data_IF_160101887466
#
_entry.id   IF_160101887466
#
_cell.length_a   1.000
_cell.length_b   1.000
_cell.length_c   1.000
_cell.angle_alpha   90.00
_cell.angle_beta   90.00
_cell.angle_gamma   90.00
#
_symmetry.space_group_name_H-M   'P 1'
#
loop_
_entity.id
_entity.type
_entity.pdbx_description
1 polymer ?
#
# COMPACT_ATOMS: atom_id res chain seq x y z
N UNK A 1 1.32 -13.61 -10.82
CA UNK A 1 1.09 -12.20 -10.96
C UNK A 1 0.81 -11.16 -10.67
N UNK A 2 0.95 -10.07 -11.19
CA UNK A 2 0.47 -8.73 -10.67
C UNK A 2 -0.23 -7.93 -11.28
N UNK A 3 -1.36 -7.85 -10.45
CA UNK A 3 -2.43 -6.74 -11.52
C UNK A 3 -2.03 -5.56 -11.29
N UNK A 4 -2.03 -4.68 -12.08
CA UNK A 4 -2.06 -3.10 -11.61
C UNK A 4 -3.45 -2.34 -11.85
N UNK A 5 -4.14 -1.90 -10.60
CA UNK A 5 -5.22 -1.26 -10.87
C UNK A 5 -5.33 -0.20 -11.80
N UNK A 6 -4.80 0.68 -12.05
CA UNK A 6 -5.10 2.28 -13.22
C UNK A 6 -3.91 1.98 -13.97
N UNK A 7 -3.30 0.97 -14.73
CA UNK A 7 -2.36 1.34 -15.57
C UNK A 7 -2.63 2.48 -16.37
N UNK A 8 -3.96 2.88 -16.99
CA UNK A 8 -3.96 3.91 -17.65
C UNK A 8 -5.01 4.81 -17.61
N UNK A 9 -5.30 5.08 -16.31
CA UNK A 9 -6.20 5.69 -15.77
C UNK A 9 -5.74 6.27 -14.16
N UNK A 10 -6.55 7.52 -13.78
CA UNK A 10 -6.46 7.99 -12.62
C UNK A 10 -7.20 7.26 -11.82
N UNK A 11 -6.64 7.19 -10.03
CA UNK A 11 -8.07 6.43 -9.20
C UNK A 11 -9.45 7.44 -9.41
N UNK A 12 -8.59 8.77 -9.38
CA UNK A 12 -10.43 10.46 -9.08
C UNK A 12 -11.01 9.55 -10.64
N UNK A 13 -10.43 9.72 -11.98
CA UNK A 13 -11.53 9.35 -13.21
C UNK A 13 -12.16 8.14 -12.78
N UNK A 14 -11.91 7.30 -12.47
CA UNK A 14 -12.57 5.99 -11.86
C UNK A 14 -13.70 5.95 -11.07
N UNK A 15 -13.34 6.59 -9.68
CA UNK A 15 -14.14 6.87 -8.80
C UNK A 15 -15.20 8.13 -9.29
N UNK A 16 -14.86 9.06 -10.31
CA UNK A 16 -15.53 9.59 -10.12
C UNK A 16 -16.86 9.07 -11.36
N UNK A 17 -16.80 8.35 -11.72
CA UNK A 17 -17.71 7.43 -12.92
C UNK A 17 -18.82 6.50 -12.49
N UNK A 18 -18.92 6.37 -11.88
CA UNK A 18 -19.90 5.74 -11.19
C UNK A 18 -19.96 4.71 -9.92
N UNK A 19 -20.77 3.69 -10.02
CA UNK A 19 -20.55 2.76 -8.29
C UNK A 19 -20.05 1.64 -8.90
N UNK A 20 -20.14 1.24 -10.24
CA UNK A 20 -19.87 0.06 -10.40
C UNK A 20 -18.84 0.22 -10.82
N UNK A 21 -17.79 1.07 -10.88
CA UNK A 21 -15.89 0.42 -11.39
C UNK A 21 -15.63 0.58 -10.02
N UNK A 22 -16.40 1.49 -8.95
CA UNK A 22 -16.05 0.89 -7.53
C UNK A 22 -16.24 -1.05 -7.36
N UNK A 23 -17.34 -0.74 -7.91
CA UNK A 23 -18.04 -2.51 -7.28
C UNK A 23 -17.15 -3.05 -7.58
N UNK A 24 -16.54 -3.02 -9.22
CA UNK A 24 -15.70 -4.25 -9.81
C UNK A 24 -14.47 -3.78 -9.25
N UNK A 25 -13.57 -3.03 -8.79
CA UNK A 25 -12.28 -2.77 -8.06
C UNK A 25 -12.40 -3.66 -6.51
N UNK A 26 -13.28 -3.59 -6.20
CA UNK A 26 -13.43 -4.34 -4.88
C UNK A 26 -13.73 -5.50 -5.07
N UNK A 27 -14.59 -6.00 -6.24
CA UNK A 27 -14.71 -7.44 -6.45
C UNK A 27 -13.36 -7.80 -7.25
N UNK A 28 -12.58 -6.87 -7.71
CA UNK A 28 -10.84 -7.37 -8.08
C UNK A 28 -10.55 -7.49 -7.13
N UNK A 29 -10.42 -6.89 -5.61
CA UNK A 29 -9.30 -6.68 -4.84
C UNK A 29 -9.74 -8.28 -3.91
N UNK A 30 -11.01 -8.66 -4.36
CA UNK A 30 -11.63 -9.79 -3.38
C UNK A 30 -10.84 -11.16 -3.81
N UNK A 31 -10.43 -11.16 -5.57
CA UNK A 31 -10.21 -11.77 -5.96
C UNK A 31 -8.15 -12.31 -5.56
N UNK A 32 -8.19 -10.72 -5.30
CA UNK A 32 -6.36 -10.61 -5.41
C UNK A 32 -5.88 -12.16 -3.93
N UNK A 33 -4.74 -12.27 -3.75
CA UNK A 33 -4.27 -12.84 -2.89
C UNK A 33 -3.56 -11.95 -1.81
N UNK A 34 -3.06 -10.84 -2.05
CA UNK A 34 -2.20 -9.29 -1.67
C UNK A 34 -2.76 -8.66 -1.93
N UNK A 35 -2.79 -7.38 -1.19
CA UNK A 35 -2.68 -6.09 -2.15
C UNK A 35 -1.47 -5.33 -1.31
N UNK A 36 -0.78 -4.77 -2.51
CA UNK A 36 0.39 -3.91 -2.02
C UNK A 36 0.19 -2.67 -2.28
N UNK A 37 0.06 -1.23 -1.70
CA UNK A 37 0.05 -0.05 -1.72
C UNK A 37 1.71 0.32 -1.84
N UNK A 38 2.29 0.74 -3.52
CA UNK A 38 3.43 1.43 -3.80
C UNK A 38 3.98 2.57 -4.55
N UNK A 39 4.01 3.28 -3.92
CA UNK A 39 4.44 4.11 -2.98
C UNK A 39 3.26 3.87 -1.65
N UNK A 40 3.91 4.03 -0.49
CA UNK A 40 2.85 4.90 0.46
C UNK A 40 2.92 5.81 1.00
N UNK A 41 2.57 7.09 0.84
CA UNK A 41 2.92 8.06 1.13
C UNK A 41 2.12 8.44 2.68
N UNK A 42 2.78 9.30 3.24
CA UNK A 42 1.75 9.76 4.69
C UNK A 42 1.04 10.30 4.81
N UNK A 43 0.41 10.90 3.68
CA UNK A 43 -0.95 11.23 3.51
C UNK A 43 -1.75 10.27 3.59
N UNK A 44 -1.78 8.93 2.62
CA UNK A 44 -2.20 7.91 2.67
C UNK A 44 -2.17 6.96 3.48
N UNK A 45 -0.79 6.39 4.63
CA UNK A 45 -1.35 6.25 6.13
C UNK A 45 -2.28 7.20 6.73
N UNK A 46 -2.00 7.97 6.71
CA UNK A 46 -3.04 8.94 7.72
C UNK A 46 -4.73 8.67 7.56
N UNK A 47 -5.10 8.85 6.21
CA UNK A 47 -6.19 8.26 5.50
C UNK A 47 -6.69 6.80 5.72
N UNK A 48 -5.83 6.05 5.78
CA UNK A 48 -6.29 4.82 6.46
C UNK A 48 -6.00 4.46 7.77
N UNK A 49 -5.53 5.52 8.50
CA UNK A 49 -5.51 5.49 10.07
C UNK A 49 -6.87 5.53 10.75
N UNK A 50 -7.52 6.71 10.08
CA UNK A 50 -8.72 7.30 10.35
C UNK A 50 -9.83 6.50 9.69
N UNK A 51 -9.43 5.48 8.47
CA UNK A 51 -10.52 5.31 8.24
C UNK A 51 -11.30 5.65 7.06
N UNK A 52 -10.49 6.72 6.28
CA UNK A 52 -11.14 7.83 5.40
C UNK A 52 -11.27 7.37 3.91
N UNK A 53 -12.73 6.45 3.44
CA UNK A 53 -12.51 6.37 2.24
C UNK A 53 -13.29 7.80 1.19
N UNK A 54 -11.94 7.83 0.85
CA UNK A 54 -11.76 9.62 0.23
C UNK A 54 -12.14 9.46 -1.34
N UNK A 55 -11.60 8.17 -1.65
CA UNK A 55 -10.89 7.82 -3.25
C UNK A 55 -11.23 6.36 -3.69
N UNK A 56 -10.82 5.95 -4.74
CA UNK A 56 -11.07 4.42 -4.82
C UNK A 56 -9.90 3.67 -4.24
N UNK A 57 -8.89 4.07 -4.39
CA UNK A 57 -7.70 3.22 -3.43
C UNK A 57 -7.98 3.34 -1.70
N UNK A 58 -8.27 4.31 -1.58
CA UNK A 58 -8.53 4.45 0.38
C UNK A 58 -9.79 3.37 0.57
N UNK A 59 -11.01 3.67 -0.56
CA UNK A 59 -12.03 2.70 -0.42
C UNK A 59 -11.73 1.24 -0.93
N UNK A 60 -10.96 0.68 -1.40
CA UNK A 60 -10.75 -0.49 -2.28
C UNK A 60 -9.80 -1.29 -0.69
N UNK A 61 -9.65 -0.06 0.01
CA UNK A 61 -8.44 -1.31 1.16
C UNK A 61 -9.07 -1.53 2.12
N UNK A 62 -9.94 -0.25 2.67
CA UNK A 62 -11.41 -0.12 3.58
C UNK A 62 -12.44 -1.49 3.55
N UNK A 63 -12.75 -1.41 2.34
CA UNK A 63 -13.60 -2.40 1.99
C UNK A 63 -13.10 -3.98 1.64
N UNK A 64 -11.92 -4.24 2.14
CA UNK A 64 -10.93 -5.50 1.31
C UNK A 64 -10.80 -6.67 2.77
N UNK A 65 -10.76 -7.74 2.41
CA UNK A 65 -10.81 -8.35 3.70
C UNK A 65 -9.19 -9.49 3.10
N UNK A 66 -8.36 -8.81 2.16
CA UNK A 66 -7.43 -9.68 2.18
C UNK A 66 -5.83 -9.13 3.30
N UNK A 67 -5.19 -9.44 2.82
CA UNK A 67 -3.43 -8.92 3.62
C UNK A 67 -3.52 -7.85 2.51
N UNK A 68 -2.58 -6.78 3.31
CA UNK A 68 -2.30 -5.49 2.63
C UNK A 68 -0.80 -5.17 2.79
N UNK A 69 -0.57 -4.89 2.39
CA UNK A 69 1.31 -4.52 2.16
C UNK A 69 1.53 -3.18 1.59
N UNK A 70 1.92 -2.56 2.84
CA UNK A 70 2.65 -0.91 2.72
C UNK A 70 3.75 -0.50 2.71
N UNK A 71 4.43 -0.33 1.27
CA UNK A 71 5.41 0.36 0.66
C UNK A 71 6.14 1.71 1.33
N UNK A 72 6.42 2.15 2.50
CA UNK A 72 6.22 3.52 2.74
C UNK A 72 7.44 4.16 1.83
N UNK A 73 7.47 5.20 1.58
CA UNK A 73 8.26 6.39 0.98
C UNK A 73 7.96 7.79 1.52
N UNK A 74 9.04 8.56 1.66
CA UNK A 74 8.60 9.41 2.17
C UNK A 74 9.88 10.49 3.09
N UNK A 75 10.15 12.17 2.80
CA UNK A 75 11.12 12.76 3.57
C UNK A 75 11.52 11.87 5.05
N UNK A 76 12.49 12.02 5.35
CA UNK A 76 13.22 11.37 6.58
C UNK A 76 12.18 12.49 7.92
N UNK A 77 12.06 13.53 7.47
CA UNK A 77 11.31 14.35 9.09
C UNK A 77 9.87 14.09 8.86
N UNK A 78 9.33 13.90 7.38
CA UNK A 78 8.03 13.37 7.50
C UNK A 78 7.85 11.64 8.18
N UNK A 79 8.26 10.87 8.42
CA UNK A 79 8.83 9.35 8.22
C UNK A 79 8.85 9.52 9.65
N UNK A 80 10.12 10.03 10.62
CA UNK A 80 9.89 10.47 12.22
C UNK A 80 9.29 11.23 13.10
N UNK A 81 8.09 12.37 12.23
CA UNK A 81 7.41 12.75 12.92
C UNK A 81 6.37 11.71 13.77
N UNK A 82 5.89 12.39 14.80
CA UNK A 82 4.96 11.30 15.49
C UNK A 82 3.93 11.16 15.48
N UNK A 83 3.22 12.26 14.53
CA UNK A 83 1.91 12.12 13.82
C UNK A 83 2.03 10.34 12.44
N UNK A 84 3.56 10.29 12.15
CA UNK A 84 3.41 9.31 10.97
C UNK A 84 3.66 7.80 11.73
N UNK A 85 4.23 8.24 13.15
CA UNK A 85 4.80 6.82 13.88
C UNK A 85 3.44 6.23 14.52
N UNK A 86 2.70 7.49 14.87
CA UNK A 86 1.67 6.99 15.65
C UNK A 86 0.77 6.01 14.63
N UNK A 87 1.06 6.83 13.51
CA UNK A 87 -0.17 6.07 12.37
C UNK A 87 0.31 4.76 12.27
N UNK A 88 1.67 4.53 12.07
CA UNK A 88 2.24 2.97 11.39
C UNK A 88 2.00 2.56 12.60
N UNK A 89 1.91 2.68 13.88
CA UNK A 89 1.54 2.06 14.88
C UNK A 89 -0.23 1.60 14.80
N UNK A 90 -0.96 2.45 14.48
CA UNK A 90 -2.55 2.37 14.48
C UNK A 90 -2.13 1.11 13.46
N UNK A 91 -1.89 1.48 12.09
CA UNK A 91 -1.94 0.59 11.12
C UNK A 91 -1.50 -0.73 11.09
N UNK A 92 -0.02 -1.36 12.06
CA UNK A 92 -0.07 -2.27 12.45
C UNK A 92 -0.85 -3.27 13.29
N UNK A 93 -1.33 -2.36 14.39
CA UNK A 93 -2.61 -3.12 15.17
C UNK A 93 -3.40 -3.61 14.69
N UNK A 94 -4.03 -2.66 13.21
CA UNK A 94 -5.02 -3.29 12.47
C UNK A 94 -5.12 -3.83 11.57
N UNK A 95 -3.86 -4.81 11.62
CA UNK A 95 -3.57 -5.85 10.93
C UNK A 95 -2.61 -5.50 9.41
N UNK A 96 -2.10 -4.03 8.91
CA UNK A 96 -1.26 -3.75 7.73
C UNK A 96 -0.19 -4.26 7.74
N UNK A 97 0.76 -4.80 6.93
CA UNK A 97 1.97 -5.26 7.12
C UNK A 97 2.82 -4.05 6.75
N UNK A 98 4.15 -4.18 6.98
CA UNK A 98 4.56 -3.01 6.12
C UNK A 98 5.90 -3.72 5.59
N UNK A 99 6.75 -3.01 4.60
CA UNK A 99 7.86 -3.07 4.30
C UNK A 99 9.09 -1.81 4.16
N UNK A 100 9.84 -1.57 4.84
CA UNK A 100 10.69 -0.64 4.98
C UNK A 100 9.93 0.35 5.63
N UNK A 101 10.30 1.91 5.81
CA UNK A 101 11.59 2.55 4.80
C UNK A 101 12.57 1.98 4.92
N UNK A 102 13.56 2.39 4.07
CA UNK A 102 14.70 1.86 4.55
C UNK A 102 15.92 3.16 4.30
N UNK A 103 17.27 2.97 5.14
CA UNK A 103 17.63 4.25 5.25
C UNK A 103 18.27 4.23 3.99
N UNK A 104 18.46 5.65 4.05
CA UNK A 104 19.34 5.91 2.19
C UNK A 104 19.45 7.72 2.21
N UNK A 105 20.09 8.17 1.13
CA UNK A 105 20.12 9.09 0.41
C UNK A 105 18.94 9.65 -0.18
N UNK A 106 18.11 10.64 0.06
CA UNK A 106 17.08 10.46 -0.90
C UNK A 106 17.32 12.17 -1.82
N UNK A 107 15.99 12.34 -2.74
CA UNK A 107 16.11 13.28 -3.79
C UNK A 107 16.33 14.61 -3.28
N UNK A 108 15.66 14.82 -2.02
CA UNK A 108 16.12 16.08 -1.50
C UNK A 108 17.35 16.30 -1.02
N UNK A 109 18.41 15.47 -0.71
CA UNK A 109 19.63 15.84 -0.26
C UNK A 109 19.96 15.04 1.10
N UNK A 110 18.91 14.52 2.04
CA UNK A 110 18.58 14.31 3.63
C UNK A 110 19.09 12.70 3.28
N UNK A 111 19.80 11.96 4.20
CA UNK A 111 19.84 10.69 4.63
C UNK A 111 19.46 10.40 6.00
N UNK A 112 18.48 9.66 5.79
CA UNK A 112 17.84 8.75 7.21
C UNK A 112 16.86 7.85 6.57
N UNK A 113 16.00 7.26 7.53
CA UNK A 113 15.11 6.58 6.96
C UNK A 113 13.66 7.93 6.60
N UNK A 114 13.15 6.72 5.90
CA UNK A 114 12.34 7.30 4.69
C UNK A 114 12.17 7.03 3.36
N UNK A 115 13.23 5.96 2.60
CA UNK A 115 13.64 5.62 1.04
C UNK A 115 12.77 4.59 1.26
N UNK A 116 12.16 4.44 0.20
CA UNK A 116 11.11 3.27 -0.49
C UNK A 116 12.38 2.04 -0.71
N UNK A 117 11.96 1.03 0.04
CA UNK A 117 12.59 -0.37 -0.10
C UNK A 117 12.45 -0.76 -1.49
N UNK A 118 13.66 -1.37 -1.85
CA UNK A 118 14.47 -1.31 -2.97
C UNK A 118 13.20 -2.88 -3.90
N UNK A 119 13.49 -2.80 -5.12
CA UNK A 119 12.89 -3.95 -5.61
C UNK A 119 12.92 -5.05 -5.30
N UNK A 120 14.10 -5.48 -5.09
CA UNK A 120 14.49 -6.93 -4.46
C UNK A 120 14.42 -6.92 -3.24
N UNK A 121 14.43 -6.03 -2.34
CA UNK A 121 14.07 -6.33 -0.78
C UNK A 121 12.36 -6.31 -1.24
N UNK A 122 11.28 -5.73 -1.92
CA UNK A 122 10.40 -5.83 -1.90
C UNK A 122 10.21 -7.32 -2.54
N UNK A 123 10.57 -7.95 -3.52
CA UNK A 123 10.61 -9.56 -4.59
C UNK A 123 10.41 -10.55 -2.91
N UNK A 124 12.04 -10.31 -2.19
CA UNK A 124 12.32 -11.05 -1.14
C UNK A 124 11.13 -11.12 -0.36
N UNK A 125 10.30 -10.28 -0.35
CA UNK A 125 9.37 -10.09 1.03
C UNK A 125 7.87 -10.97 0.60
N UNK A 126 8.05 -10.45 -0.90
CA UNK A 126 6.45 -11.63 -1.42
C UNK A 126 6.81 -12.73 -1.90
N UNK A 127 8.39 -13.24 -2.16
CA UNK A 127 8.02 -14.59 -2.02
C UNK A 127 8.21 -15.50 -0.49
N UNK A 128 8.73 -14.83 0.29
CA UNK A 128 8.79 -15.33 1.69
C UNK A 128 7.20 -15.53 2.09
N UNK A 129 6.27 -14.66 1.56
CA UNK A 129 5.20 -13.91 2.19
C UNK A 129 4.33 -15.37 1.68
N UNK A 130 4.52 -15.61 0.12
CA UNK A 130 3.95 -16.90 -0.87
C UNK A 130 4.39 -17.98 -0.13
N UNK A 131 5.54 -18.21 -0.09
CA UNK A 131 5.97 -19.28 0.18
C UNK A 131 5.61 -20.22 1.72
N UNK A 132 5.15 -19.49 2.85
CA UNK A 132 4.47 -19.25 4.28
C UNK A 132 3.24 -19.76 4.27
N UNK A 133 2.79 -19.07 3.13
CA UNK A 133 1.45 -19.03 2.68
C UNK A 133 0.45 -20.50 2.20
N UNK A 134 2.00 -21.41 1.68
CA UNK A 134 1.64 -22.51 -0.07
C UNK A 134 0.71 -21.49 -0.96
N UNK A 135 0.90 -20.92 -1.25
CA UNK A 135 -0.51 -20.30 -2.64
C UNK A 135 1.01 -20.87 -3.87
N UNK A 136 0.10 -21.46 -4.53
CA UNK A 136 0.65 -21.94 -5.66
C UNK A 136 -0.14 -20.96 -6.60
N UNK A 137 -0.62 -20.27 -7.21
CA UNK A 137 -1.40 -19.36 -7.63
C UNK A 137 -1.14 -17.96 -7.06
N UNK A 138 -0.31 -17.22 -7.48
CA UNK A 138 0.27 -15.42 -6.82
C UNK A 138 -0.90 -14.42 -7.63
N UNK A 139 -1.81 -14.03 -6.71
CA UNK A 139 -2.53 -12.73 -7.60
C UNK A 139 -2.16 -11.69 -6.79
N UNK A 140 -1.73 -10.60 -7.21
CA UNK A 140 -0.95 -9.00 -6.64
C UNK A 140 -1.69 -8.19 -7.05
N UNK A 141 -2.50 -7.36 -6.17
CA UNK A 141 -3.23 -6.06 -6.61
C UNK A 141 -2.34 -4.74 -6.48
N UNK A 142 -2.20 -3.71 -7.15
CA UNK A 142 -1.06 -2.88 -7.00
C UNK A 142 -1.79 -2.09 -7.04
N UNK A 143 -1.56 -1.09 -5.78
CA UNK A 143 -2.70 0.24 -5.90
C UNK A 143 -1.80 1.33 -5.63
#
# INVERSE_FOLDING_TARGET
SITTLTKNKTFEDIFDKNSEAEIDHISLSRRADLIIVLPTTANFMTKLSIGKAEDLATTVLLASNKDILLVPAMNVRMWLHKATQRNLKILQDYGYHFIGPEKGEMACGEYGEGKMSSPRQIYSYLKNYFDQKNLVKKKILKL
#
